data_IF_084890484782
#
_entry.id   IF_084890484782
#
_cell.length_a   1.000
_cell.length_b   1.000
_cell.length_c   1.000
_cell.angle_alpha   90.00
_cell.angle_beta   90.00
_cell.angle_gamma   90.00
#
_symmetry.space_group_name_H-M   'P 1'
#
loop_
_entity.id
_entity.type
_entity.pdbx_description
1 polymer ?
#
# COMPACT_ATOMS: atom_id res chain seq x y z
N UNK A 1 11.78 -3.01 -0.60
CA UNK A 1 10.75 -2.66 0.15
C UNK A 1 10.53 -2.59 1.49
N UNK A 2 9.54 -1.89 1.98
CA UNK A 2 8.86 -2.02 3.20
C UNK A 2 7.74 -2.89 3.16
N UNK A 3 6.81 -3.38 2.25
CA UNK A 3 5.94 -4.17 2.27
C UNK A 3 6.19 -5.91 1.47
N UNK A 4 6.95 -6.79 2.82
CA UNK A 4 7.71 -7.89 1.82
C UNK A 4 6.47 -8.49 1.79
N UNK A 5 4.99 -8.94 2.31
CA UNK A 5 4.26 -10.11 2.13
C UNK A 5 3.28 -9.39 0.62
N UNK A 6 2.98 -8.47 0.58
CA UNK A 6 2.33 -7.76 -0.51
C UNK A 6 3.60 -8.26 -2.08
N UNK A 7 4.84 -7.82 -1.47
CA UNK A 7 5.19 -8.15 -2.69
C UNK A 7 5.77 -9.47 -3.10
N UNK A 8 5.92 -10.43 -2.37
CA UNK A 8 6.22 -12.05 -2.33
C UNK A 8 4.87 -12.39 -2.96
N UNK A 9 3.60 -11.87 -2.42
CA UNK A 9 2.33 -11.99 -2.80
C UNK A 9 2.10 -12.02 -4.16
N UNK A 10 2.37 -10.07 -4.87
CA UNK A 10 2.22 -10.08 -6.14
C UNK A 10 3.34 -10.68 -7.09
N UNK A 11 4.42 -10.92 -6.41
CA UNK A 11 5.60 -11.70 -7.53
C UNK A 11 5.08 -13.66 -7.04
N UNK A 12 4.75 -14.17 -6.40
CA UNK A 12 4.49 -15.70 -6.27
C UNK A 12 3.36 -15.61 -7.43
N UNK A 13 2.17 -15.14 -6.69
CA UNK A 13 0.54 -15.09 -7.26
C UNK A 13 0.52 -15.02 -8.31
N UNK A 14 0.61 -13.92 -8.72
CA UNK A 14 0.39 -13.37 -9.95
C UNK A 14 1.41 -13.38 -10.85
N UNK A 15 2.95 -13.59 -10.93
CA UNK A 15 3.42 -13.13 -11.84
C UNK A 15 4.39 -14.88 -11.80
N UNK A 16 4.38 -15.27 -11.05
CA UNK A 16 5.13 -16.80 -10.29
C UNK A 16 6.91 -16.64 -10.76
N UNK A 17 7.36 -15.35 -10.50
CA UNK A 17 8.19 -15.06 -10.03
C UNK A 17 9.03 -15.65 -8.48
N UNK A 18 9.94 -16.30 -8.73
CA UNK A 18 10.44 -17.13 -7.52
C UNK A 18 11.70 -17.11 -7.15
N UNK A 19 12.52 -16.49 -8.11
CA UNK A 19 14.32 -15.96 -8.40
C UNK A 19 13.96 -14.65 -7.74
N UNK A 20 14.29 -14.32 -6.44
CA UNK A 20 14.34 -12.57 -6.33
C UNK A 20 14.93 -12.58 -4.88
N UNK A 21 15.69 -11.62 -4.20
CA UNK A 21 16.09 -11.01 -3.00
C UNK A 21 15.28 -9.88 -2.81
N UNK A 22 14.52 -10.11 -1.31
CA UNK A 22 14.01 -8.85 -0.77
C UNK A 22 15.07 -8.23 0.15
N UNK A 23 15.17 -6.75 -0.92
CA UNK A 23 16.59 -5.87 -0.11
C UNK A 23 15.24 -4.88 0.76
N UNK A 24 15.30 -5.04 2.32
CA UNK A 24 14.62 -4.11 3.44
C UNK A 24 15.10 -3.11 2.70
N UNK A 25 13.95 -1.76 2.78
CA UNK A 25 14.18 -0.05 2.92
C UNK A 25 13.70 0.26 4.04
N UNK A 26 14.94 1.18 4.65
CA UNK A 26 14.74 1.91 5.94
C UNK A 26 14.32 3.36 5.45
N UNK A 27 13.63 3.75 4.35
CA UNK A 27 13.33 5.07 3.87
C UNK A 27 13.81 5.12 2.47
N UNK A 28 13.73 5.87 2.00
CA UNK A 28 14.18 6.69 0.60
C UNK A 28 14.55 5.53 -0.31
N UNK A 29 13.49 4.78 -0.42
CA UNK A 29 13.66 3.48 -1.48
C UNK A 29 13.65 3.35 -2.65
N UNK A 30 13.53 4.91 -3.63
CA UNK A 30 13.75 4.89 -4.28
C UNK A 30 15.03 5.26 -5.32
N UNK A 31 16.34 5.34 -3.79
CA UNK A 31 17.80 5.58 -4.31
C UNK A 31 18.39 4.23 -4.89
N UNK A 32 17.47 3.33 -4.25
CA UNK A 32 18.57 2.20 -4.12
C UNK A 32 18.53 1.48 -5.60
N UNK A 33 17.60 1.34 -6.47
CA UNK A 33 18.62 1.16 -8.20
C UNK A 33 19.53 1.81 -8.19
N UNK A 34 19.33 3.41 -8.04
CA UNK A 34 21.13 4.54 -8.37
C UNK A 34 22.37 3.79 -7.58
N UNK A 35 22.15 3.20 -6.35
CA UNK A 35 22.74 2.72 -5.50
C UNK A 35 23.33 1.29 -5.33
N UNK A 36 22.94 0.56 -7.05
CA UNK A 36 23.18 -0.64 -6.64
C UNK A 36 22.49 -1.47 -6.06
N UNK A 37 21.69 -1.25 -4.95
CA UNK A 37 20.97 -2.25 -3.69
C UNK A 37 20.30 -3.08 -4.37
N UNK A 38 19.08 -2.83 -5.24
CA UNK A 38 18.27 -3.48 -5.98
C UNK A 38 17.58 -2.87 -7.44
N UNK A 39 17.39 -3.91 -8.18
CA UNK A 39 17.03 -3.68 -9.56
C UNK A 39 15.59 -3.09 -9.53
N UNK A 40 14.77 -3.66 -8.49
CA UNK A 40 13.23 -2.45 -8.87
C UNK A 40 12.61 -2.55 -7.48
N UNK A 41 12.21 -1.39 -7.10
CA UNK A 41 11.35 -0.73 -5.80
C UNK A 41 10.22 -1.40 -6.00
N UNK A 42 9.60 -1.40 -4.67
CA UNK A 42 7.83 -1.55 -4.53
C UNK A 42 7.90 -0.50 -3.50
N UNK A 43 7.29 0.24 -3.56
CA UNK A 43 6.50 1.53 -2.82
C UNK A 43 5.28 1.82 -3.15
N UNK A 44 4.62 2.44 -2.11
CA UNK A 44 3.58 3.65 -2.43
C UNK A 44 3.76 4.86 -3.45
N UNK A 45 2.86 5.18 -3.82
CA UNK A 45 3.10 6.30 -4.80
C UNK A 45 1.31 7.07 -4.72
N UNK A 46 1.32 8.45 -5.04
CA UNK A 46 0.35 9.48 -5.68
C UNK A 46 0.21 9.75 -6.68
N UNK A 47 1.07 10.92 -7.06
CA UNK A 47 1.60 11.47 -7.84
C UNK A 47 2.57 11.19 -9.17
N UNK A 48 3.46 10.23 -8.59
CA UNK A 48 4.96 9.52 -9.40
C UNK A 48 5.91 10.80 -9.25
N UNK A 49 5.94 12.09 -8.74
CA UNK A 49 6.72 12.65 -8.50
C UNK A 49 8.32 12.36 -7.92
N UNK A 50 8.13 11.92 -6.66
CA UNK A 50 9.41 10.90 -6.31
C UNK A 50 9.98 10.09 -7.39
N UNK A 51 9.19 8.92 -7.84
CA UNK A 51 9.64 8.57 -8.99
C UNK A 51 10.51 8.58 -10.03
N UNK A 52 9.76 9.98 -10.66
CA UNK A 52 10.35 10.81 -11.67
C UNK A 52 11.36 11.68 -11.42
N UNK A 53 11.73 12.31 -10.07
CA UNK A 53 12.69 12.90 -9.70
C UNK A 53 14.01 11.86 -9.56
N UNK A 54 14.14 10.39 -9.43
CA UNK A 54 14.96 9.42 -9.20
C UNK A 54 15.00 8.80 -10.76
N UNK A 55 14.68 9.01 -11.72
CA UNK A 55 14.52 8.19 -13.18
C UNK A 55 13.94 7.33 -13.03
N UNK A 56 12.57 6.65 -12.23
CA UNK A 56 12.23 5.58 -12.25
C UNK A 56 10.70 5.82 -12.66
N UNK A 57 10.14 4.64 -13.36
CA UNK A 57 8.62 4.48 -13.46
C UNK A 57 8.16 3.46 -13.27
N UNK A 58 6.78 3.72 -12.96
CA UNK A 58 5.82 2.56 -12.72
C UNK A 58 5.58 1.75 -13.74
N UNK A 59 5.63 0.36 -13.66
CA UNK A 59 5.72 -0.62 -14.53
C UNK A 59 4.28 -0.78 -15.16
N UNK A 60 3.90 -1.24 -16.21
CA UNK A 60 2.45 -1.10 -16.77
C UNK A 60 1.98 -2.10 -16.26
N UNK A 61 2.61 -3.70 -15.79
CA UNK A 61 1.71 -4.37 -14.82
C UNK A 61 1.92 -4.26 -13.85
N UNK A 62 2.84 -3.37 -12.95
CA UNK A 62 3.28 -3.04 -11.54
C UNK A 62 2.40 -2.50 -10.58
N UNK A 63 1.28 -2.61 -11.12
CA UNK A 63 0.61 -1.74 -9.55
C UNK A 63 0.26 -3.24 -8.72
N UNK A 64 0.28 -3.39 -7.85
CA UNK A 64 0.27 -4.49 -6.83
C UNK A 64 -0.81 -3.90 -5.91
N UNK A 65 -1.76 -2.80 -5.75
CA UNK A 65 -2.97 -2.34 -5.09
C UNK A 65 -3.15 -0.80 -5.10
N UNK A 66 -4.18 -0.67 -5.37
CA UNK A 66 -4.87 0.65 -4.90
C UNK A 66 -5.74 1.32 -3.57
N UNK A 67 -4.91 2.05 -3.25
CA UNK A 67 -4.96 2.11 -1.80
C UNK A 67 -5.97 3.06 -1.75
N UNK A 68 -6.53 3.59 -0.34
CA UNK A 68 -7.30 4.84 0.07
C UNK A 68 -7.66 4.42 1.63
N UNK A 69 -7.91 5.71 2.53
CA UNK A 69 -8.18 5.31 3.49
C UNK A 69 -9.24 4.94 3.51
N UNK A 70 -9.65 3.97 4.75
CA UNK A 70 -10.99 3.01 5.12
C UNK A 70 -10.79 3.69 6.52
N UNK A 71 -12.35 3.30 6.95
CA UNK A 71 -12.49 3.27 8.57
C UNK A 71 -12.97 1.96 8.27
N UNK A 72 -11.95 1.30 9.34
CA UNK A 72 -12.05 -0.37 9.83
C UNK A 72 -13.01 -0.38 11.65
N UNK A 73 -13.78 -1.50 11.62
CA UNK A 73 -14.11 -1.28 13.05
C UNK A 73 -13.93 -3.29 13.56
N UNK A 74 -13.30 -3.08 14.38
CA UNK A 74 -12.82 -4.67 15.06
C UNK A 74 -14.19 -5.45 15.05
N UNK A 75 -14.30 -6.47 14.92
CA UNK A 75 -15.02 -7.57 14.75
C UNK A 75 -15.15 -8.48 16.54
N UNK A 76 -14.19 -7.76 17.59
CA UNK A 76 -14.64 -7.90 18.72
C UNK A 76 -16.16 -7.66 19.58
N UNK A 77 -17.01 -8.44 20.10
CA UNK A 77 -17.82 -7.86 21.05
C UNK A 77 -17.62 -6.58 21.79
N UNK A 78 -19.32 -5.92 21.50
CA UNK A 78 -18.77 -4.75 22.63
C UNK A 78 -20.09 -3.87 23.22
N UNK A 79 -20.23 -3.60 23.99
CA UNK A 79 -21.23 -2.92 24.83
C UNK A 79 -22.18 -2.16 23.39
N UNK A 80 -23.39 -2.24 23.96
CA UNK A 80 -24.44 -1.62 23.03
C UNK A 80 -24.44 0.02 22.85
N UNK A 81 -23.83 0.45 23.77
CA UNK A 81 -22.84 1.65 23.84
C UNK A 81 -22.38 2.13 22.66
N UNK A 82 -21.29 1.21 22.96
CA UNK A 82 -19.97 1.76 21.89
C UNK A 82 -20.21 1.50 20.47
N UNK A 83 -21.16 0.46 20.38
CA UNK A 83 -22.14 0.17 19.07
C UNK A 83 -22.92 1.14 18.47
N UNK A 84 -23.11 1.68 19.21
CA UNK A 84 -24.08 2.82 18.76
C UNK A 84 -23.48 4.36 18.82
N UNK A 85 -22.27 4.54 19.08
CA UNK A 85 -21.04 5.65 18.89
C UNK A 85 -20.39 4.96 17.34
N UNK A 86 -20.34 4.01 17.01
CA UNK A 86 -19.44 3.25 16.05
C UNK A 86 -20.74 3.43 14.70
N UNK A 87 -21.60 3.37 14.95
CA UNK A 87 -22.99 3.25 14.06
C UNK A 87 -22.82 5.03 13.59
N UNK A 88 -22.56 6.12 14.79
CA UNK A 88 -23.18 7.56 14.73
C UNK A 88 -21.82 8.03 13.45
N UNK A 89 -20.78 7.28 14.42
CA UNK A 89 -19.30 7.44 13.79
C UNK A 89 -19.07 7.27 11.95
N UNK A 90 -19.58 6.22 11.62
CA UNK A 90 -20.00 5.64 10.59
C UNK A 90 -20.70 6.01 9.29
N UNK A 91 -22.02 6.36 10.28
CA UNK A 91 -22.99 7.70 9.21
C UNK A 91 -22.49 8.96 8.96
N UNK A 92 -21.93 9.84 10.13
CA UNK A 92 -21.38 10.83 9.85
C UNK A 92 -20.07 10.80 8.61
N UNK A 93 -18.74 9.97 9.16
CA UNK A 93 -18.16 9.78 7.85
C UNK A 93 -18.44 9.18 6.65
N UNK A 94 -19.54 8.75 6.26
CA UNK A 94 -20.12 8.39 4.82
C UNK A 94 -20.94 10.03 4.44
N UNK A 95 -21.35 10.44 5.63
CA UNK A 95 -22.15 11.72 5.10
C UNK A 95 -21.19 13.24 4.28
N UNK A 96 -20.27 12.58 5.03
CA UNK A 96 -18.98 13.81 4.57
C UNK A 96 -17.99 13.38 3.48
N UNK A 97 -18.04 12.50 3.09
CA UNK A 97 -17.42 11.98 1.68
C UNK A 97 -18.00 11.46 0.28
N UNK A 98 -18.33 12.21 -0.26
CA UNK A 98 -18.59 11.62 -1.96
C UNK A 98 -19.24 9.98 -2.27
N UNK A 99 -20.02 10.21 -2.64
CA UNK A 99 -20.29 8.73 -3.10
C UNK A 99 -18.89 8.52 -3.95
N UNK A 100 -18.60 7.02 -3.91
CA UNK A 100 -17.53 6.41 -5.30
C UNK A 100 -18.00 6.89 -6.37
#
# INVERSE_FOLDING_TARGET
>A
TKYWRLTQQFFSQKHGIQVYRIVESLGATEGAPAAGLADVVVDITTSGSTLRANHLKVLADGVILRSQACLVASRKLRTAADEAILRDLAAKVAGAIPPP
#
